data_IF_446680542605
#
_entry.id   IF_446680542605
#
_cell.length_a   1.000
_cell.length_b   1.000
_cell.length_c   1.000
_cell.angle_alpha   90.00
_cell.angle_beta   90.00
_cell.angle_gamma   90.00
#
_symmetry.space_group_name_H-M   'P 1'
#
loop_
_entity.id
_entity.type
_entity.pdbx_description
1 polymer ?
#
# COMPACT_ATOMS: atom_id res chain seq x y z
N UNK A 1 -30.14 -18.80 13.90
CA UNK A 1 -29.34 -18.05 13.07
C UNK A 1 -28.34 -17.79 13.82
N UNK A 2 -26.90 -17.38 12.85
CA UNK A 2 -25.71 -17.73 13.68
C UNK A 2 -25.64 -16.33 13.97
N UNK A 3 -25.19 -15.72 14.96
CA UNK A 3 -24.88 -15.18 15.56
C UNK A 3 -23.32 -14.23 14.57
N UNK A 4 -23.50 -13.19 13.67
CA UNK A 4 -22.37 -12.84 12.79
C UNK A 4 -22.52 -11.01 13.24
N UNK A 5 -22.26 -10.84 14.55
CA UNK A 5 -22.94 -9.06 15.40
C UNK A 5 -21.78 -8.29 15.08
N UNK A 6 -20.51 -8.46 14.91
CA UNK A 6 -19.41 -7.48 15.25
C UNK A 6 -18.43 -8.06 13.53
N UNK A 7 -17.65 -6.97 13.33
CA UNK A 7 -16.49 -6.98 11.89
C UNK A 7 -15.15 -8.07 12.51
N UNK A 8 -15.05 -7.74 14.13
CA UNK A 8 -14.00 -8.56 14.86
C UNK A 8 -14.00 -10.01 14.28
N UNK A 9 -15.24 -10.32 14.72
CA UNK A 9 -15.58 -11.84 14.41
C UNK A 9 -15.08 -12.58 13.04
N UNK A 10 -15.48 -11.72 12.28
CA UNK A 10 -14.85 -11.87 10.67
C UNK A 10 -13.23 -11.85 10.99
N UNK A 11 -12.72 -10.69 11.30
CA UNK A 11 -11.18 -10.32 10.80
C UNK A 11 -10.32 -10.98 11.72
N UNK A 12 -10.80 -11.29 12.75
CA UNK A 12 -9.85 -12.10 13.50
C UNK A 12 -10.21 -13.82 13.57
N UNK A 13 -8.88 -14.78 13.12
CA UNK A 13 -9.59 -15.82 12.42
C UNK A 13 -9.52 -16.54 13.83
N UNK A 14 -8.72 -16.79 15.02
CA UNK A 14 -9.06 -17.43 16.41
C UNK A 14 -10.26 -17.24 16.83
N UNK A 15 -11.15 -18.35 17.39
CA UNK A 15 -12.03 -18.29 18.00
C UNK A 15 -11.91 -18.15 19.82
N UNK A 16 -12.99 -18.21 20.39
CA UNK A 16 -12.67 -18.11 21.55
C UNK A 16 -12.24 -19.50 22.84
N UNK A 17 -12.62 -20.54 21.89
CA UNK A 17 -12.02 -21.31 22.10
C UNK A 17 -10.43 -22.17 21.64
N UNK A 18 -10.46 -21.50 20.43
CA UNK A 18 -8.94 -21.62 20.04
C UNK A 18 -8.07 -20.67 20.28
N UNK A 19 -8.67 -20.12 21.08
CA UNK A 19 -7.31 -18.60 21.88
C UNK A 19 -7.04 -19.51 22.85
N UNK A 20 -8.00 -20.06 24.10
CA UNK A 20 -7.96 -20.98 24.85
C UNK A 20 -6.94 -21.78 24.98
N UNK A 21 -7.19 -22.60 23.71
CA UNK A 21 -6.13 -24.03 23.93
C UNK A 21 -5.13 -23.51 23.02
N UNK A 22 -4.47 -22.42 22.77
CA UNK A 22 -3.42 -21.88 21.67
C UNK A 22 -3.01 -21.54 23.28
N UNK A 23 -3.58 -20.38 24.16
CA UNK A 23 -2.93 -20.02 25.57
C UNK A 23 -2.16 -21.05 26.38
N UNK A 24 -3.32 -22.04 26.36
CA UNK A 24 -3.26 -23.57 27.17
C UNK A 24 -1.71 -24.72 26.52
N UNK A 25 -1.50 -24.28 25.83
CA UNK A 25 -0.24 -24.86 24.88
C UNK A 25 1.00 -24.03 25.56
N UNK A 26 0.81 -22.91 25.78
CA UNK A 26 1.92 -21.63 26.47
C UNK A 26 1.62 -21.48 27.73
N UNK A 27 0.88 -22.11 28.32
CA UNK A 27 1.04 -22.32 29.67
C UNK A 27 0.09 -21.53 30.29
N UNK A 28 -0.59 -20.38 29.56
CA UNK A 28 -1.01 -19.38 30.00
C UNK A 28 -2.94 -19.45 30.53
N UNK A 29 -3.58 -19.17 31.41
CA UNK A 29 -4.65 -18.64 31.69
C UNK A 29 -5.91 -17.71 30.90
N UNK A 30 -5.19 -17.05 30.38
CA UNK A 30 -5.84 -15.86 29.85
C UNK A 30 -4.55 -14.65 28.63
N UNK A 31 -5.44 -14.58 27.96
CA UNK A 31 -4.84 -13.34 27.07
C UNK A 31 -4.07 -11.89 27.58
N UNK A 32 -4.54 -11.85 28.87
CA UNK A 32 -3.82 -10.39 29.68
C UNK A 32 -2.62 -10.85 30.54
N UNK A 33 -2.63 -11.63 30.96
CA UNK A 33 -1.20 -12.52 31.58
C UNK A 33 -0.17 -12.79 30.26
N UNK A 34 -0.58 -12.93 29.14
CA UNK A 34 0.37 -13.08 28.32
C UNK A 34 0.97 -12.07 27.55
N UNK A 35 0.32 -10.91 27.52
CA UNK A 35 0.56 -9.72 27.40
C UNK A 35 1.53 -9.41 28.26
N UNK A 36 0.97 -9.12 29.34
CA UNK A 36 1.69 -8.38 30.53
C UNK A 36 3.28 -9.28 30.79
N UNK A 37 3.23 -10.38 30.60
CA UNK A 37 4.87 -11.24 29.96
C UNK A 37 5.35 -10.85 28.68
N UNK A 38 4.79 -10.21 28.05
CA UNK A 38 5.27 -10.18 26.73
C UNK A 38 5.68 -8.65 26.57
N UNK A 39 5.36 -7.42 27.28
CA UNK A 39 5.31 -5.97 26.52
C UNK A 39 5.74 -5.62 28.09
N UNK A 40 6.75 -4.72 27.51
CA UNK A 40 7.10 -4.19 29.20
C UNK A 40 6.56 -3.28 29.77
N UNK A 41 5.96 -2.65 30.71
CA UNK A 41 4.57 -2.16 31.84
C UNK A 41 5.03 -0.86 31.39
N UNK A 42 6.54 -0.14 31.34
CA UNK A 42 7.00 0.65 31.12
C UNK A 42 6.58 1.65 29.99
N UNK A 43 6.00 0.57 29.11
CA UNK A 43 5.70 0.91 27.54
C UNK A 43 4.10 0.93 27.69
N UNK A 44 3.61 0.51 28.31
CA UNK A 44 1.94 -0.06 28.33
C UNK A 44 1.18 1.52 28.16
N UNK A 45 0.29 1.04 27.38
CA UNK A 45 -0.78 2.36 27.11
C UNK A 45 -1.79 2.57 28.13
N UNK A 46 -1.33 3.88 28.85
CA UNK A 46 -2.23 3.80 30.15
C UNK A 46 -3.54 3.81 29.96
N UNK A 47 -4.36 5.08 28.91
CA UNK A 47 -5.51 5.12 28.55
C UNK A 47 -6.36 3.85 27.77
N UNK A 48 -7.89 3.78 27.75
CA UNK A 48 -8.34 2.53 26.99
C UNK A 48 -8.11 3.61 25.77
N UNK A 49 -8.07 2.98 24.44
CA UNK A 49 -8.65 3.32 22.89
C UNK A 49 -9.98 3.65 23.42
N UNK A 50 -10.66 2.83 23.83
CA UNK A 50 -12.80 3.06 23.56
C UNK A 50 -12.75 4.39 24.69
N UNK A 51 -11.73 5.31 25.38
CA UNK A 51 -11.99 6.22 25.91
C UNK A 51 -11.68 7.68 25.15
N UNK A 52 -11.18 7.19 23.69
CA UNK A 52 -10.85 8.34 22.67
C UNK A 52 -11.20 8.29 21.56
N UNK A 53 -11.56 6.90 21.25
CA UNK A 53 -12.29 6.44 19.46
C UNK A 53 -13.91 6.09 20.24
N UNK A 54 -14.46 6.64 18.82
CA UNK A 54 -16.06 6.19 18.67
C UNK A 54 -15.95 4.87 19.11
N UNK A 55 -17.52 4.33 19.55
CA UNK A 55 -17.57 3.16 19.23
C UNK A 55 -18.00 2.31 18.27
N UNK A 56 -17.43 1.35 17.86
CA UNK A 56 -17.63 0.20 17.01
C UNK A 56 -19.28 0.11 15.62
N UNK A 57 -18.54 0.57 14.38
CA UNK A 57 -20.13 0.41 13.43
C UNK A 57 -20.13 -1.04 12.53
N UNK A 58 -20.72 -0.94 12.94
CA UNK A 58 -21.00 -2.62 12.10
C UNK A 58 -20.50 -2.62 10.09
N UNK A 59 -19.68 -2.92 9.57
CA UNK A 59 -19.75 -3.56 8.18
C UNK A 59 -20.62 -2.83 7.15
N UNK A 60 -21.87 -2.72 7.54
CA UNK A 60 -23.23 -1.73 6.96
C UNK A 60 -22.98 -0.85 7.30
N UNK A 61 -23.20 -0.22 8.19
CA UNK A 61 -22.57 1.32 8.81
C UNK A 61 -21.16 1.96 8.17
N UNK A 62 -20.27 1.18 8.00
CA UNK A 62 -19.10 1.65 7.89
C UNK A 62 -19.11 2.04 6.54
N UNK A 63 -20.12 0.84 5.54
CA UNK A 63 -20.20 1.14 3.99
C UNK A 63 -20.86 2.75 3.68
N UNK A 64 -22.22 2.75 4.69
CA UNK A 64 -23.17 4.12 4.76
C UNK A 64 -22.21 5.10 4.83
N UNK A 65 -21.47 5.29 5.55
CA UNK A 65 -21.03 6.49 6.14
C UNK A 65 -19.84 6.68 4.80
N UNK A 66 -19.09 5.71 4.76
CA UNK A 66 -18.16 6.46 3.64
C UNK A 66 -18.61 6.41 2.35
N UNK A 67 -19.61 6.00 1.97
CA UNK A 67 -20.98 6.52 0.72
C UNK A 67 -20.97 7.89 0.87
N UNK A 68 -20.94 8.37 1.92
CA UNK A 68 -21.88 9.36 2.49
C UNK A 68 -21.00 11.04 2.64
N UNK A 69 -19.52 10.38 2.93
CA UNK A 69 -18.77 11.06 2.64
C UNK A 69 -17.75 11.23 1.79
N UNK A 70 -18.06 10.23 0.50
CA UNK A 70 -17.52 10.37 -0.49
C UNK A 70 -18.44 10.77 -1.62
N UNK A 71 -19.61 11.02 -0.90
CA UNK A 71 -20.49 11.87 -1.93
C UNK A 71 -20.18 13.25 -1.88
N UNK A 72 -19.58 14.12 -0.85
CA UNK A 72 -19.37 15.26 -0.94
C UNK A 72 -18.27 15.30 -1.90
N UNK A 73 -17.20 14.98 -2.88
CA UNK A 73 -16.78 14.68 -3.44
C UNK A 73 -16.92 15.51 -4.85
N UNK A 74 -16.66 16.12 -5.56
CA UNK A 74 -16.81 16.78 -7.12
C UNK A 74 -16.21 16.08 -8.32
N UNK A 75 -17.05 15.48 -8.73
CA UNK A 75 -16.05 14.44 -10.02
C UNK A 75 -16.48 15.43 -11.05
N UNK A 76 -15.07 16.11 -11.28
CA UNK A 76 -15.17 16.73 -13.10
C UNK A 76 -14.59 16.07 -13.86
N UNK A 77 -14.48 16.57 -15.06
CA UNK A 77 -13.61 16.70 -16.68
C UNK A 77 -12.95 16.96 -16.08
N UNK A 78 -11.46 16.75 -15.38
CA UNK A 78 -10.23 17.44 -14.98
C UNK A 78 -9.15 17.86 -15.96
N UNK A 79 -9.15 19.03 -16.95
CA UNK A 79 -8.07 18.92 -18.02
C UNK A 79 -6.81 19.71 -17.88
N UNK A 80 -6.31 19.41 -16.28
CA UNK A 80 -4.88 20.42 -15.57
C UNK A 80 -4.39 19.93 -15.76
N UNK A 81 -3.95 18.31 -16.08
CA UNK A 81 -2.75 17.82 -16.94
C UNK A 81 -1.87 17.79 -15.57
N UNK A 82 -0.35 17.44 -15.65
CA UNK A 82 0.76 17.77 -14.41
C UNK A 82 1.16 16.35 -13.95
N UNK A 83 1.43 16.07 -14.99
CA UNK A 83 1.35 14.04 -14.47
C UNK A 83 0.25 13.37 -14.54
N UNK A 84 -0.91 13.77 -13.87
CA UNK A 84 -2.60 13.08 -14.38
C UNK A 84 -3.31 13.62 -15.05
N UNK A 85 -3.90 12.24 -15.94
CA UNK A 85 -4.22 12.48 -17.22
C UNK A 85 -5.83 11.57 -17.05
N UNK A 86 -6.67 11.83 -17.16
CA UNK A 86 -8.38 10.93 -17.28
C UNK A 86 -7.87 9.66 -18.12
N UNK A 87 -8.25 8.50 -18.11
CA UNK A 87 -7.92 7.29 -18.74
C UNK A 87 -9.27 6.35 -18.66
N UNK A 88 -10.01 5.62 -19.12
CA UNK A 88 -10.92 4.78 -19.56
C UNK A 88 -10.66 3.18 -18.80
N UNK A 89 -10.13 2.77 -17.51
CA UNK A 89 -9.50 1.50 -16.77
C UNK A 89 -10.80 0.45 -17.62
N UNK A 90 -10.04 -0.58 -18.87
CA UNK A 90 -10.64 -1.54 -18.69
C UNK A 90 -11.57 -2.21 -18.17
N UNK A 91 -13.40 -2.60 -17.62
CA UNK A 91 -13.83 -2.86 -17.05
C UNK A 91 -13.23 -4.43 -16.72
N UNK A 92 -13.08 -5.48 -17.33
CA UNK A 92 -12.36 -6.63 -17.34
C UNK A 92 -11.36 -6.64 -16.49
N UNK A 93 -10.56 -5.69 -16.97
CA UNK A 93 -8.89 -5.57 -15.68
C UNK A 93 -9.72 -4.69 -14.15
N UNK A 94 -10.49 -4.21 -14.11
CA UNK A 94 -11.27 -3.54 -12.87
C UNK A 94 -11.73 -4.50 -12.13
N UNK A 95 -12.51 -5.74 -12.57
CA UNK A 95 -13.76 -6.62 -11.70
C UNK A 95 -12.48 -7.71 -12.12
N UNK A 96 -11.72 -7.91 -12.92
CA UNK A 96 -11.10 -9.52 -12.70
C UNK A 96 -9.76 -9.34 -12.21
N UNK A 97 -8.71 -8.03 -12.21
CA UNK A 97 -7.36 -8.03 -11.35
C UNK A 97 -7.72 -7.05 -9.92
N UNK A 98 -8.36 -5.78 -10.37
CA UNK A 98 -8.37 -4.94 -9.15
C UNK A 98 -8.93 -5.18 -7.96
N UNK A 99 -10.36 -5.35 -8.28
CA UNK A 99 -11.68 -6.28 -7.13
C UNK A 99 -11.54 -7.58 -7.15
N UNK A 100 -10.19 -8.11 -7.29
CA UNK A 100 -9.61 -10.03 -7.48
C UNK A 100 -8.94 -10.51 -6.35
N UNK A 101 -9.33 -10.75 -5.22
CA UNK A 101 -8.57 -10.91 -4.03
C UNK A 101 -7.39 -11.91 -4.26
N UNK A 102 -7.44 -12.54 -5.28
CA UNK A 102 -6.38 -13.67 -5.76
C UNK A 102 -5.13 -12.84 -6.38
N UNK A 103 -5.30 -11.59 -6.80
CA UNK A 103 -4.57 -10.47 -7.33
C UNK A 103 -3.61 -9.73 -6.49
N UNK A 104 -4.28 -9.21 -5.33
CA UNK A 104 -4.30 -8.03 -4.45
C UNK A 104 -3.81 -8.71 -2.99
N UNK A 105 -3.83 -9.47 -2.73
CA UNK A 105 -3.67 -10.55 -1.23
C UNK A 105 -2.27 -10.86 -1.66
N UNK A 106 -1.39 -11.54 -2.33
CA UNK A 106 -0.29 -11.98 -2.48
C UNK A 106 0.42 -10.65 -2.45
N UNK A 107 1.55 -11.21 -1.44
CA UNK A 107 2.84 -10.16 -1.18
C UNK A 107 3.59 -10.20 -2.30
N UNK A 108 5.18 -9.67 -2.03
CA UNK A 108 6.01 -9.90 -3.09
C UNK A 108 6.32 -11.08 -3.29
N UNK A 109 7.05 -11.84 -4.49
CA UNK A 109 7.07 -12.96 -5.02
C UNK A 109 8.59 -13.51 -4.83
N UNK A 110 8.95 -13.46 -3.29
CA UNK A 110 10.08 -14.09 -2.98
C UNK A 110 10.09 -16.18 -3.40
N UNK A 111 9.00 -16.63 -3.47
CA UNK A 111 8.98 -17.62 -3.97
C UNK A 111 7.80 -18.07 -5.62
N UNK A 112 9.19 -17.61 -6.24
CA UNK A 112 8.82 -17.92 -7.75
C UNK A 112 7.55 -19.00 -8.63
N UNK A 113 8.27 -20.14 -7.69
CA UNK A 113 7.60 -21.36 -7.78
C UNK A 113 5.91 -21.00 -8.46
N UNK A 114 5.34 -20.43 -6.67
CA UNK A 114 4.20 -20.02 -6.95
C UNK A 114 3.74 -18.76 -7.28
N UNK A 115 4.40 -17.95 -7.88
CA UNK A 115 4.19 -16.62 -8.17
C UNK A 115 4.64 -16.25 -9.67
N UNK A 116 4.37 -17.25 -10.56
CA UNK A 116 4.74 -16.80 -11.94
C UNK A 116 3.70 -15.91 -12.59
N UNK A 117 2.70 -15.87 -12.57
CA UNK A 117 1.05 -15.31 -12.95
C UNK A 117 1.78 -13.80 -12.77
N UNK A 118 2.11 -13.16 -11.47
CA UNK A 118 2.40 -11.59 -11.28
C UNK A 118 3.84 -11.37 -11.76
N UNK A 119 4.62 -13.00 -11.51
CA UNK A 119 6.14 -12.30 -12.48
C UNK A 119 6.28 -12.17 -13.98
N UNK A 120 5.08 -12.95 -14.54
CA UNK A 120 4.96 -12.97 -15.84
C UNK A 120 4.37 -11.42 -16.27
N UNK A 121 3.36 -10.80 -15.41
CA UNK A 121 2.71 -9.65 -15.78
C UNK A 121 3.69 -8.65 -15.55
N UNK A 122 4.50 -8.78 -14.31
CA UNK A 122 5.32 -7.55 -14.20
C UNK A 122 6.57 -7.48 -15.20
N UNK A 123 6.91 -8.64 -15.65
CA UNK A 123 8.06 -8.94 -17.21
C UNK A 123 6.87 -8.18 -18.14
N UNK A 124 6.00 -8.22 -18.73
CA UNK A 124 4.89 -7.66 -19.52
C UNK A 124 5.35 -6.27 -18.88
N UNK A 125 5.22 -5.53 -17.85
CA UNK A 125 5.52 -4.14 -17.62
C UNK A 125 6.67 -3.82 -17.89
N UNK A 126 7.77 -4.52 -17.89
CA UNK A 126 8.96 -3.95 -18.00
C UNK A 126 9.30 -4.13 -19.83
N UNK A 127 8.83 -5.14 -20.32
CA UNK A 127 8.72 -5.17 -21.45
C UNK A 127 8.12 -4.11 -22.67
N UNK A 128 6.82 -3.61 -22.30
CA UNK A 128 6.33 -2.45 -22.45
C UNK A 128 6.95 -1.07 -22.56
N UNK A 129 7.65 -0.63 -20.95
CA UNK A 129 8.39 0.20 -20.70
C UNK A 129 9.62 0.04 -21.87
N UNK A 130 10.16 -0.49 -22.11
CA UNK A 130 11.68 -0.63 -23.03
C UNK A 130 11.16 -0.47 -24.72
N UNK A 131 9.94 -1.05 -24.66
CA UNK A 131 9.59 -0.89 -26.33
C UNK A 131 9.22 0.60 -26.44
N UNK A 132 8.29 1.32 -25.54
CA UNK A 132 8.02 2.30 -25.24
C UNK A 132 9.10 3.54 -25.58
N UNK A 133 9.77 3.36 -24.52
CA UNK A 133 11.09 4.30 -24.16
C UNK A 133 12.49 3.72 -25.25
N UNK A 134 12.41 2.76 -25.92
CA UNK A 134 13.47 2.56 -26.50
C UNK A 134 15.09 2.27 -25.48
N UNK A 135 14.82 1.78 -24.10
CA UNK A 135 15.77 1.36 -23.46
C UNK A 135 16.15 -0.02 -23.19
N UNK A 136 17.23 -0.51 -22.85
CA UNK A 136 17.68 -1.82 -22.82
C UNK A 136 16.77 -2.41 -21.62
N UNK A 137 16.63 -1.80 -20.46
CA UNK A 137 16.33 -2.51 -18.83
C UNK A 137 15.10 -1.42 -18.43
N UNK A 138 14.43 -1.71 -17.95
CA UNK A 138 13.49 -1.35 -16.69
C UNK A 138 13.10 -1.92 -15.91
N UNK A 139 12.97 -1.87 -14.65
CA UNK A 139 12.46 -1.96 -13.22
C UNK A 139 11.31 -2.38 -13.36
N UNK A 140 10.83 -3.42 -12.21
CA UNK A 140 9.26 -3.52 -11.65
C UNK A 140 8.23 -2.53 -11.72
N UNK A 141 9.01 -1.20 -10.96
CA UNK A 141 8.10 -0.05 -11.00
C UNK A 141 8.73 1.02 -9.98
N UNK A 142 8.02 2.21 -9.87
CA UNK A 142 8.11 3.37 -8.76
C UNK A 142 7.44 3.82 -8.06
N UNK A 143 7.27 4.37 -6.98
CA UNK A 143 6.48 5.18 -6.15
C UNK A 143 5.13 6.28 -7.43
N UNK A 144 6.34 6.78 -7.74
CA UNK A 144 5.55 7.88 -8.52
C UNK A 144 6.83 8.68 -9.52
N UNK A 145 6.72 9.14 -10.42
CA UNK A 145 6.83 9.96 -11.56
C UNK A 145 8.16 10.91 -10.46
N UNK A 146 8.03 12.11 -9.61
CA UNK A 146 9.18 12.89 -9.06
C UNK A 146 10.27 11.94 -8.33
N UNK A 147 9.63 10.72 -7.40
CA UNK A 147 10.62 9.87 -6.91
C UNK A 147 11.77 9.04 -7.97
N UNK A 148 10.81 8.56 -9.01
CA UNK A 148 11.84 8.36 -9.70
C UNK A 148 12.32 9.01 -10.45
N UNK A 149 12.15 10.70 -10.75
CA UNK A 149 13.61 11.12 -11.37
C UNK A 149 14.09 11.51 -9.95
N UNK A 150 13.83 11.89 -9.09
CA UNK A 150 14.50 11.52 -7.87
C UNK A 150 16.15 10.57 -7.65
N UNK A 151 15.42 9.46 -8.33
CA UNK A 151 16.29 8.25 -8.21
C UNK A 151 17.28 8.14 -9.27
N UNK A 152 16.93 8.36 -10.62
CA UNK A 152 17.39 9.11 -11.73
C UNK A 152 18.66 9.95 -11.65
N UNK A 153 18.17 10.93 -10.71
CA UNK A 153 19.51 11.90 -10.21
C UNK A 153 20.57 11.15 -9.53
N UNK A 154 19.97 10.26 -8.02
CA UNK A 154 20.87 9.55 -7.30
C UNK A 154 21.58 8.41 -8.26
N UNK A 155 21.12 7.49 -9.31
CA UNK A 155 21.98 6.72 -10.55
C UNK A 155 22.91 7.22 -10.76
N UNK A 156 22.46 8.65 -11.65
CA UNK A 156 23.53 9.87 -12.91
C UNK A 156 24.55 10.10 -11.18
N UNK A 157 24.64 10.31 -10.16
CA UNK A 157 25.51 10.80 -8.90
C UNK A 157 26.21 9.69 -8.67
N UNK A 158 25.64 8.11 -8.26
CA UNK A 158 26.58 7.30 -8.31
C UNK A 158 27.50 6.82 -9.19
N UNK A 159 26.77 7.13 -10.63
CA UNK A 159 27.48 6.51 -12.00
C UNK A 159 28.61 7.65 -12.45
N UNK A 160 28.76 8.54 -11.43
CA UNK A 160 29.55 10.01 -12.13
C UNK A 160 31.06 9.58 -11.56
N UNK A 161 31.57 10.40 -12.16
CA UNK A 161 33.34 10.88 -11.36
C UNK A 161 33.41 12.55 -11.08
N UNK A 162 32.30 13.38 -10.95
CA UNK A 162 32.38 14.45 -10.69
C UNK A 162 32.25 14.82 -8.74
N UNK A 163 33.13 15.48 -8.56
CA UNK A 163 32.63 16.21 -6.84
C UNK A 163 31.54 16.54 -6.47
N UNK A 164 31.57 16.30 -5.24
CA UNK A 164 30.64 15.98 -4.06
C UNK A 164 29.91 17.25 -4.44
N UNK A 165 30.79 18.57 -4.31
CA UNK A 165 29.55 19.62 -5.27
C UNK A 165 29.32 19.59 -6.37
N UNK A 166 29.03 18.79 -7.05
CA UNK A 166 28.76 18.99 -8.52
C UNK A 166 27.47 19.24 -8.68
N UNK A 167 26.99 20.44 -9.37
CA UNK A 167 25.74 20.89 -9.59
C UNK A 167 24.59 19.48 -10.41
N UNK A 168 23.27 19.21 -9.86
CA UNK A 168 22.85 18.40 -11.17
C UNK A 168 21.26 19.58 -11.77
N UNK A 169 21.59 19.49 -13.21
CA UNK A 169 20.89 20.51 -13.98
C UNK A 169 19.56 19.98 -14.31
N UNK A 170 18.82 20.67 -13.85
CA UNK A 170 16.98 20.23 -13.56
C UNK A 170 16.45 21.39 -15.15
N UNK A 171 15.82 20.62 -16.18
CA UNK A 171 15.12 21.41 -16.88
C UNK A 171 14.39 22.56 -16.69
N UNK A 172 13.58 23.64 -16.79
CA UNK A 172 12.92 24.19 -15.76
C UNK A 172 11.10 24.21 -16.23
N UNK A 173 10.84 23.14 -17.05
CA UNK A 173 9.21 23.37 -17.48
C UNK A 173 9.07 21.84 -17.13
N UNK A 174 9.83 20.78 -16.25
CA UNK A 174 9.29 19.86 -15.78
C UNK A 174 8.30 20.34 -14.51
N UNK A 175 7.47 18.76 -14.74
CA UNK A 175 6.60 19.34 -13.52
C UNK A 175 6.65 19.94 -11.90
N UNK A 176 6.07 20.95 -11.47
CA UNK A 176 6.78 21.30 -10.45
C UNK A 176 6.18 20.48 -8.88
N UNK A 177 6.07 19.56 -9.10
CA UNK A 177 5.71 18.53 -7.83
C UNK A 177 7.39 17.68 -8.19
N UNK A 178 7.20 17.25 -9.66
CA UNK A 178 8.64 16.41 -9.73
C UNK A 178 9.94 17.49 -9.24
N UNK A 179 9.92 18.43 -9.98
CA UNK A 179 11.06 19.09 -9.41
C UNK A 179 11.35 19.57 -8.10
N UNK A 180 10.03 19.70 -6.85
CA UNK A 180 10.41 19.88 -5.84
C UNK A 180 11.04 18.83 -4.61
N UNK A 181 10.32 17.60 -5.35
CA UNK A 181 10.69 16.22 -4.85
C UNK A 181 12.34 15.59 -5.21
N UNK A 182 13.33 16.44 -6.40
CA UNK A 182 14.45 16.12 -6.88
C UNK A 182 15.10 16.90 -5.85
N UNK A 183 14.59 18.31 -5.74
CA UNK A 183 15.16 19.35 -4.80
C UNK A 183 15.41 19.51 -3.36
N UNK A 184 14.21 18.09 -3.14
CA UNK A 184 14.27 17.53 -1.47
C UNK A 184 15.41 16.86 -1.20
N UNK A 185 15.79 15.93 -2.45
CA UNK A 185 16.78 14.56 -2.38
C UNK A 185 18.37 15.27 -2.42
#
# INVERSE_FOLDING_TARGET
MSNYQEFEDRHIGPSASDELEMLGVLGYSDIKRFIADVVPENIHIEKQLKDVLDAAKSEVEVIAELRDIASQNEVFTSLIGGGYYGTITPPVIKRNVLENPAWYTAYTPYQPEISQGRLEALFAFQTVICDMTALALANASMLDEGTAAAEAMTLARRSSKASDDAVFLIEEHVHPQTKAVVITR
#
